data_IF_913045390823
#
_entry.id   IF_913045390823
#
_cell.length_a   1.000
_cell.length_b   1.000
_cell.length_c   1.000
_cell.angle_alpha   90.00
_cell.angle_beta   90.00
_cell.angle_gamma   90.00
#
_symmetry.space_group_name_H-M   'P 1'
#
loop_
_entity.id
_entity.type
_entity.pdbx_description
1 polymer ?
#
# COMPACT_ATOMS: atom_id res chain seq x y z
N UNK A 1 -9.18 9.93 16.94
CA UNK A 1 -7.30 8.98 17.21
C UNK A 1 -6.77 9.80 16.44
N UNK A 2 -5.50 10.65 16.11
CA UNK A 2 -4.57 10.39 15.29
C UNK A 2 -3.13 9.38 15.25
N UNK A 3 -3.19 9.20 14.10
CA UNK A 3 -1.89 8.61 13.76
C UNK A 3 -0.74 9.67 14.03
N UNK A 4 -0.04 9.07 15.08
CA UNK A 4 1.44 9.66 15.06
C UNK A 4 2.52 8.55 14.88
N UNK A 5 3.66 9.15 15.24
CA UNK A 5 5.04 8.59 14.73
C UNK A 5 4.96 7.05 15.48
N UNK A 6 4.92 7.12 16.80
CA UNK A 6 4.64 6.29 17.92
C UNK A 6 3.87 5.17 17.77
N UNK A 7 2.22 5.59 17.50
CA UNK A 7 0.92 4.56 17.21
C UNK A 7 1.48 4.00 16.10
N UNK A 8 1.90 4.82 14.96
CA UNK A 8 2.21 4.15 13.69
C UNK A 8 3.19 2.84 13.94
N UNK A 9 4.04 2.84 14.41
CA UNK A 9 5.06 2.00 14.73
C UNK A 9 4.37 0.75 14.95
N UNK A 10 3.77 1.08 16.23
CA UNK A 10 3.18 -0.42 16.79
C UNK A 10 2.23 -1.00 16.05
N UNK A 11 1.66 -0.25 14.63
CA UNK A 11 0.50 -0.47 14.01
C UNK A 11 1.15 -1.62 12.81
N UNK A 12 2.53 -0.92 12.29
CA UNK A 12 3.39 -1.35 11.16
C UNK A 12 4.09 -2.48 12.10
N UNK A 13 4.13 -3.09 13.24
CA UNK A 13 4.96 -3.98 13.95
C UNK A 13 3.66 -5.16 14.04
N UNK A 14 3.04 -4.84 14.42
CA UNK A 14 1.13 -6.03 14.44
C UNK A 14 1.10 -6.17 13.00
N UNK A 15 1.05 -5.41 11.77
CA UNK A 15 0.67 -5.53 10.08
C UNK A 15 1.78 -6.36 10.35
N UNK A 16 3.27 -6.26 9.88
CA UNK A 16 4.22 -6.82 9.65
C UNK A 16 4.29 -8.37 9.90
N UNK A 17 3.82 -8.61 11.66
CA UNK A 17 3.81 -10.18 11.97
C UNK A 17 2.59 -11.08 11.33
N UNK A 18 1.55 -10.24 11.43
CA UNK A 18 0.41 -11.09 10.60
C UNK A 18 0.47 -11.37 9.08
N UNK A 19 1.24 -9.97 8.53
CA UNK A 19 0.70 -10.12 6.68
C UNK A 19 1.82 -10.58 6.12
N UNK A 20 2.87 -10.76 6.57
CA UNK A 20 4.49 -10.88 6.21
C UNK A 20 4.08 -12.71 5.27
N UNK A 21 4.58 -12.88 4.06
CA UNK A 21 4.75 -14.34 3.57
C UNK A 21 3.07 -14.16 3.00
N UNK A 22 2.18 -13.40 3.47
CA UNK A 22 1.01 -13.64 2.94
C UNK A 22 0.91 -13.12 1.31
N UNK A 23 -0.24 -14.19 0.55
CA UNK A 23 -0.36 -13.43 -0.77
C UNK A 23 -2.08 -12.67 -0.57
N UNK A 24 -1.31 -11.81 -1.76
CA UNK A 24 -2.36 -10.39 -2.00
C UNK A 24 -3.81 -11.71 -3.49
N UNK A 25 -4.69 -11.55 -2.88
CA UNK A 25 -5.99 -12.26 -3.13
C UNK A 25 -6.53 -11.57 -3.98
N UNK A 26 -6.98 -10.13 -3.81
CA UNK A 26 -8.11 -9.64 -4.18
C UNK A 26 -7.69 -7.80 -4.07
N UNK A 27 -7.72 -6.91 -4.97
CA UNK A 27 -7.79 -5.96 -4.43
C UNK A 27 -9.22 -4.88 -4.82
N UNK A 28 -8.97 -3.81 -4.01
CA UNK A 28 -11.10 -3.13 -4.21
C UNK A 28 -10.26 -1.70 -3.43
N UNK A 29 -11.18 -0.96 -4.63
CA UNK A 29 -11.59 0.38 -4.02
C UNK A 29 -12.79 1.01 -3.56
N UNK A 30 -13.23 1.04 -2.24
CA UNK A 30 -14.70 1.14 -1.78
C UNK A 30 -15.19 2.90 -2.25
N UNK A 31 -13.81 3.39 -2.36
CA UNK A 31 -14.23 5.02 -2.28
C UNK A 31 -12.84 5.26 -2.69
N UNK A 32 -12.55 6.74 -3.46
CA UNK A 32 -11.81 7.36 -3.76
C UNK A 32 -10.09 7.58 -3.24
N UNK A 33 -10.52 7.61 -1.86
CA UNK A 33 -9.05 7.60 -1.04
C UNK A 33 -8.98 6.11 -1.10
N UNK A 34 -9.88 5.24 -0.93
CA UNK A 34 -9.17 4.03 0.33
C UNK A 34 -9.27 2.66 -1.21
N UNK A 35 -8.17 2.04 -0.43
CA UNK A 35 -7.65 0.79 -1.01
C UNK A 35 -7.78 -0.47 0.09
N UNK A 36 -8.65 -1.54 -0.33
CA UNK A 36 -8.48 -2.95 0.26
C UNK A 36 -7.68 -3.66 -0.37
N UNK A 37 -6.61 -4.18 0.74
CA UNK A 37 -5.83 -5.61 -0.34
C UNK A 37 -6.44 -6.40 1.06
N UNK A 38 -6.97 -7.49 0.15
CA UNK A 38 -7.46 -8.49 0.44
C UNK A 38 -5.86 -10.06 0.54
N UNK A 39 -5.77 -9.57 1.98
CA UNK A 39 -4.16 -10.86 2.19
C UNK A 39 -4.38 -11.90 3.14
N UNK A 40 -4.49 -13.35 2.05
CA UNK A 40 -4.09 -14.43 2.74
C UNK A 40 -3.47 -14.49 3.39
N UNK A 41 -2.80 -15.21 4.87
CA UNK A 41 -1.75 -15.21 5.45
C UNK A 41 -2.02 -16.32 6.70
N UNK A 42 -1.39 -17.17 7.21
CA UNK A 42 -1.35 -18.36 7.68
C UNK A 42 -2.94 -18.56 8.26
N UNK A 43 -3.27 -19.08 6.84
CA UNK A 43 -4.71 -19.88 6.96
C UNK A 43 -5.80 -18.50 6.97
N UNK A 44 -5.65 -17.13 7.00
CA UNK A 44 -6.82 -16.35 7.19
C UNK A 44 -6.69 -15.67 6.08
N UNK A 45 -7.59 -14.52 6.43
CA UNK A 45 -8.37 -13.69 5.00
C UNK A 45 -7.95 -12.57 5.69
N UNK A 46 -6.91 -11.68 5.67
CA UNK A 46 -7.03 -10.43 6.16
C UNK A 46 -7.35 -8.99 5.46
N UNK A 47 -8.37 -8.35 5.47
CA UNK A 47 -8.94 -7.10 4.86
C UNK A 47 -8.12 -6.13 5.07
N UNK A 48 -6.96 -5.58 4.30
CA UNK A 48 -5.71 -4.82 4.76
C UNK A 48 -6.56 -3.12 4.18
N UNK A 49 -7.00 -2.33 5.07
CA UNK A 49 -7.28 -1.05 4.80
C UNK A 49 -6.12 0.35 4.42
N UNK A 50 -6.00 0.94 3.42
CA UNK A 50 -4.92 1.60 3.54
C UNK A 50 -5.80 3.32 2.92
N UNK A 51 -6.26 3.77 3.65
CA UNK A 51 -6.82 5.20 3.30
C UNK A 51 -5.95 6.35 3.37
N UNK A 52 -6.06 7.58 2.07
CA UNK A 52 -5.30 8.56 2.00
C UNK A 52 -6.85 9.63 2.13
N UNK A 53 -7.94 9.19 2.50
CA UNK A 53 -8.80 9.98 3.18
C UNK A 53 -8.11 11.26 3.91
N UNK A 54 -8.44 12.94 3.71
CA UNK A 54 -7.71 13.71 4.50
C UNK A 54 -8.35 13.91 5.77
N UNK A 55 -9.63 13.51 5.83
CA UNK A 55 -10.30 13.74 7.25
C UNK A 55 -10.23 12.91 8.27
N UNK A 56 -9.34 11.16 7.82
CA UNK A 56 -9.52 9.85 8.42
C UNK A 56 -8.42 9.29 7.74
N UNK A 57 -7.33 9.74 7.45
CA UNK A 57 -5.89 8.71 6.91
C UNK A 57 -5.66 8.07 7.63
N UNK A 58 -5.64 6.15 7.27
CA UNK A 58 -4.93 5.10 8.54
C UNK A 58 -4.94 4.03 7.18
N UNK A 59 -4.28 3.37 8.14
CA UNK A 59 -3.69 1.75 7.81
C UNK A 59 -4.22 1.14 8.97
N UNK A 60 -5.09 0.01 8.18
CA UNK A 60 -5.65 -1.12 9.48
C UNK A 60 -5.96 -2.30 9.12
N UNK A 61 -6.52 -3.09 9.67
CA UNK A 61 -7.13 -4.90 9.24
C UNK A 61 -8.47 -4.67 9.29
N UNK A 62 -9.28 -4.49 8.71
CA UNK A 62 -10.31 -3.62 8.61
C UNK A 62 -11.31 -4.93 8.90
N UNK A 63 -12.75 -5.02 9.89
CA UNK A 63 -13.40 -6.19 9.48
C UNK A 63 -15.06 -5.77 9.06
N UNK A 64 -15.11 -3.77 8.67
CA UNK A 64 -15.77 -3.36 8.41
C UNK A 64 -16.48 -3.82 6.56
N UNK A 65 -17.38 -4.48 6.51
CA UNK A 65 -18.01 -4.67 5.26
C UNK A 65 -17.84 -3.49 4.09
N UNK A 66 -17.66 -3.82 2.86
CA UNK A 66 -17.12 -2.52 1.77
C UNK A 66 -18.00 -3.18 0.61
N UNK A 67 -18.77 -2.17 -0.20
CA UNK A 67 -18.92 -2.64 -1.60
C UNK A 67 -17.62 -1.72 -2.01
N UNK A 68 -18.14 -2.69 -3.49
CA UNK A 68 -16.81 -2.40 -4.36
C UNK A 68 -18.15 -1.99 -5.47
N UNK A 69 -17.41 -0.45 -5.96
CA UNK A 69 -17.58 0.18 -7.40
C UNK A 69 -17.82 -0.72 -8.80
N UNK A 70 -19.29 -0.28 -9.08
CA UNK A 70 -19.92 -0.71 -10.17
C UNK A 70 -18.77 -1.15 -11.60
N UNK A 71 -17.87 0.16 -11.48
CA UNK A 71 -16.89 0.26 -12.43
C UNK A 71 -15.48 0.90 -11.88
N UNK A 72 -14.42 -0.62 -12.03
CA UNK A 72 -13.09 -0.10 -10.85
C UNK A 72 -12.86 1.00 -11.66
N UNK A 73 -12.17 1.44 -11.04
CA UNK A 73 -10.69 3.20 -11.47
C UNK A 73 -9.86 2.38 -12.01
N UNK A 74 -9.12 3.15 -12.69
CA UNK A 74 -7.80 3.07 -13.62
C UNK A 74 -6.61 2.59 -12.48
N UNK A 75 -6.84 3.64 -11.10
CA UNK A 75 -5.98 2.86 -9.98
C UNK A 75 -6.02 1.68 -9.61
N UNK A 76 -7.47 1.34 -8.95
CA UNK A 76 -7.74 0.05 -8.65
C UNK A 76 -7.46 -1.01 -9.94
N UNK A 77 -7.52 -1.17 -11.17
CA UNK A 77 -6.85 -2.25 -12.54
C UNK A 77 -5.57 -1.85 -12.47
N UNK A 78 -4.56 -1.07 -12.25
CA UNK A 78 -3.41 -1.07 -11.69
C UNK A 78 -2.68 -1.70 -10.76
N UNK A 79 -3.45 -1.91 -9.61
CA UNK A 79 -3.18 -2.47 -8.65
C UNK A 79 -3.33 -3.39 -8.45
N UNK A 80 -4.65 -4.02 -9.30
CA UNK A 80 -5.20 -6.04 -9.51
C UNK A 80 -3.29 -6.17 -10.48
N UNK A 81 -3.53 -5.53 -11.57
CA UNK A 81 -2.64 -6.15 -12.43
C UNK A 81 -1.17 -6.68 -11.85
N UNK A 82 -0.87 -5.06 -11.17
CA UNK A 82 0.63 -5.98 -10.19
C UNK A 82 0.80 -6.66 -9.03
N UNK A 83 -0.44 -6.16 -8.33
CA UNK A 83 -0.34 -6.85 -7.23
C UNK A 83 -1.12 -8.39 -6.43
N UNK A 84 -2.27 -8.58 -7.61
CA UNK A 84 -3.02 -9.84 -7.39
C UNK A 84 -2.03 -10.84 -7.60
N UNK A 85 -2.24 -11.94 -6.54
CA UNK A 85 -0.72 -12.95 -6.37
C UNK A 85 0.54 -12.50 -6.17
N UNK A 86 0.92 -11.73 -5.51
CA UNK A 86 2.05 -11.26 -5.33
C UNK A 86 2.03 -11.59 -3.82
N UNK A 87 3.51 -11.44 -3.32
CA UNK A 87 3.59 -12.12 -1.92
C UNK A 87 3.81 -10.83 -0.71
N UNK A 88 3.47 -10.89 0.38
CA UNK A 88 4.24 -9.82 1.04
C UNK A 88 5.42 -9.78 1.82
N UNK A 89 6.11 -8.90 1.04
CA UNK A 89 7.74 -9.65 1.43
C UNK A 89 8.07 -8.96 3.01
N UNK A 90 7.80 -7.32 3.24
CA UNK A 90 7.97 -6.78 4.33
C UNK A 90 6.91 -5.70 4.57
N UNK A 91 6.60 -5.03 5.28
CA UNK A 91 6.15 -4.34 6.43
C UNK A 91 6.50 -3.38 7.22
N UNK A 92 7.19 -2.01 6.76
CA UNK A 92 7.94 -1.27 7.52
C UNK A 92 7.85 0.23 7.71
N UNK A 93 8.21 1.12 8.63
CA UNK A 93 7.96 2.61 9.13
C UNK A 93 8.80 3.17 7.95
N UNK A 94 8.84 4.45 7.95
CA UNK A 94 10.18 5.47 7.32
C UNK A 94 10.19 6.31 8.38
N UNK A 95 11.64 6.15 9.32
CA UNK A 95 12.28 6.90 9.91
C UNK A 95 11.31 7.61 11.02
N UNK A 96 10.57 6.67 11.46
CA UNK A 96 9.33 6.81 13.02
C UNK A 96 8.45 8.04 12.33
N UNK A 97 8.15 8.39 10.47
CA UNK A 97 7.01 9.32 10.16
C UNK A 97 5.79 8.35 10.10
N UNK A 98 5.06 9.19 9.18
CA UNK A 98 3.75 8.76 8.92
C UNK A 98 3.68 7.98 7.67
N UNK A 99 4.87 7.78 7.50
CA UNK A 99 4.63 6.93 6.01
C UNK A 99 5.25 5.35 5.95
N UNK A 100 4.26 4.47 5.10
CA UNK A 100 5.02 3.17 5.84
C UNK A 100 4.65 2.39 4.40
N UNK A 101 5.50 1.50 4.00
CA UNK A 101 5.99 0.58 2.88
C UNK A 101 6.23 -0.45 3.00
N UNK A 102 5.11 -1.25 1.82
CA UNK A 102 4.70 -2.78 1.62
C UNK A 102 5.58 -3.02 0.81
N UNK A 103 6.73 -4.13 0.87
CA UNK A 103 7.18 -4.47 -0.05
C UNK A 103 6.78 -5.42 -0.67
N UNK A 104 6.29 -5.89 -2.34
CA UNK A 104 5.75 -7.10 -2.47
C UNK A 104 6.52 -8.03 -3.57
N UNK A 105 6.67 -8.87 -3.57
CA UNK A 105 7.39 -9.67 -4.30
C UNK A 105 6.30 -10.63 -5.39
N UNK A 106 6.92 -10.18 -6.67
CA UNK A 106 6.16 -10.73 -7.90
C UNK A 106 7.00 -10.97 -9.38
N UNK A 107 5.75 -11.17 -10.05
CA UNK A 107 6.68 -11.42 -11.22
C UNK A 107 6.75 -10.65 -12.32
N UNK A 108 7.26 -9.69 -13.40
CA UNK A 108 6.74 -9.22 -14.18
C UNK A 108 6.34 -9.97 -15.50
N UNK A 109 6.43 -8.98 -16.40
CA UNK A 109 5.21 -10.06 -17.77
C UNK A 109 6.17 -11.29 -18.29
N UNK A 110 7.59 -11.63 -18.61
CA UNK A 110 8.54 -11.97 -18.52
C UNK A 110 8.80 -13.09 -18.08
N UNK A 111 7.75 -13.14 -16.74
CA UNK A 111 8.37 -14.35 -15.94
C UNK A 111 9.40 -14.05 -14.88
N UNK A 112 10.02 -12.72 -14.79
CA UNK A 112 11.64 -12.58 -13.89
C UNK A 112 10.88 -12.07 -12.75
N UNK A 113 11.46 -12.11 -11.74
CA UNK A 113 11.42 -11.75 -10.34
C UNK A 113 11.35 -10.20 -10.42
N UNK A 114 10.29 -9.48 -9.53
CA UNK A 114 10.72 -7.71 -9.11
C UNK A 114 10.15 -8.04 -7.83
N UNK A 115 10.63 -6.71 -7.39
CA UNK A 115 9.68 -6.32 -6.35
C UNK A 115 9.18 -5.06 -6.56
N UNK A 116 8.12 -4.80 -5.91
CA UNK A 116 6.94 -3.42 -6.04
C UNK A 116 6.74 -2.93 -4.66
N UNK A 117 7.07 -1.75 -4.54
CA UNK A 117 6.76 -1.27 -2.61
C UNK A 117 5.56 -0.77 -2.77
N UNK A 118 4.73 -0.47 -2.04
CA UNK A 118 3.58 0.07 -1.66
C UNK A 118 3.76 1.30 -0.59
N UNK A 119 3.45 2.61 -0.81
CA UNK A 119 3.97 3.75 -0.24
C UNK A 119 3.04 4.63 0.17
N UNK A 120 2.59 4.60 1.09
CA UNK A 120 1.41 4.97 2.23
C UNK A 120 1.39 6.04 3.20
N UNK A 121 1.84 7.31 2.36
CA UNK A 121 1.42 8.57 3.34
C UNK A 121 0.52 8.87 4.14
N UNK A 122 0.20 8.87 5.30
CA UNK A 122 -1.17 8.89 6.22
C UNK A 122 -0.21 9.83 6.93
N UNK A 123 -0.93 11.03 6.49
CA UNK A 123 -0.55 12.83 6.44
C UNK A 123 -1.57 13.53 6.16
N UNK A 124 -2.93 13.69 6.71
CA UNK A 124 -3.74 14.07 6.68
C UNK A 124 -4.66 14.36 5.36
N UNK A 125 -4.47 15.59 4.66
CA UNK A 125 -5.00 16.65 3.33
C UNK A 125 -3.45 16.11 2.04
N UNK A 126 -2.51 15.60 2.85
CA UNK A 126 -1.04 15.24 2.01
C UNK A 126 -0.97 13.56 2.48
N UNK A 127 -1.97 13.15 2.57
CA UNK A 127 -1.98 11.40 2.59
C UNK A 127 -1.97 11.09 0.99
N UNK A 128 -1.36 9.96 0.85
CA UNK A 128 -1.02 9.08 -0.21
C UNK A 128 -1.13 7.89 -0.38
N UNK A 129 -1.31 7.27 -1.84
CA UNK A 129 -0.99 5.96 -1.81
C UNK A 129 -0.10 5.73 -3.30
N UNK A 130 1.12 5.14 -3.09
CA UNK A 130 1.56 5.56 -4.40
C UNK A 130 2.53 3.64 -4.49
N UNK A 131 2.21 3.44 -5.72
CA UNK A 131 3.19 1.74 -5.83
C UNK A 131 4.37 2.43 -6.94
N UNK A 132 5.29 1.69 -6.60
CA UNK A 132 6.19 1.92 -6.92
C UNK A 132 7.84 0.44 -7.49
N UNK A 133 8.09 0.60 -8.48
CA UNK A 133 8.99 0.13 -8.70
C UNK A 133 10.41 -0.44 -8.26
N UNK A 134 10.90 -0.85 -7.35
CA UNK A 134 11.89 -0.77 -6.54
C UNK A 134 13.41 -0.78 -7.41
N UNK A 135 13.40 -1.52 -8.32
CA UNK A 135 14.47 -1.53 -9.05
C UNK A 135 14.67 -0.63 -9.93
N UNK A 136 13.42 -0.08 -10.83
CA UNK A 136 13.74 1.31 -11.60
C UNK A 136 13.29 2.74 -11.07
N UNK A 137 12.78 2.58 -9.55
CA UNK A 137 12.53 3.82 -8.62
C UNK A 137 11.28 4.53 -9.33
N UNK A 138 10.88 4.14 -10.57
CA UNK A 138 9.67 4.49 -11.05
C UNK A 138 8.62 4.30 -10.42
N UNK A 139 7.52 5.36 -10.43
CA UNK A 139 6.33 5.38 -10.13
C UNK A 139 5.38 5.00 -11.26
N UNK A 140 4.31 3.76 -10.49
CA UNK A 140 4.00 3.02 -11.59
C UNK A 140 2.47 3.86 -11.44
N UNK A 141 1.88 4.01 -10.39
CA UNK A 141 0.39 4.60 -10.12
C UNK A 141 0.19 5.20 -8.90
N UNK A 142 -0.70 6.45 -8.45
CA UNK A 142 -0.87 7.23 -7.10
C UNK A 142 -2.24 7.25 -7.53
N UNK A 143 -2.89 7.15 -6.00
CA UNK A 143 -4.14 7.08 -5.51
C UNK A 143 -4.80 8.55 -5.90
N UNK A 144 -3.81 9.78 -5.80
CA UNK A 144 -3.94 10.78 -6.06
C UNK A 144 -2.91 11.36 -6.99
N UNK A 145 -2.97 12.05 -7.73
CA UNK A 145 -2.32 12.79 -8.76
C UNK A 145 -2.04 14.08 -8.36
N UNK A 146 -0.81 13.93 -7.68
CA UNK A 146 -0.35 15.35 -7.16
C UNK A 146 1.00 15.41 -7.64
N UNK A 147 1.53 16.08 -8.95
CA UNK A 147 2.96 16.04 -9.35
C UNK A 147 3.95 16.29 -8.14
N UNK A 148 4.18 17.16 -7.21
CA UNK A 148 5.15 17.26 -6.36
C UNK A 148 5.34 16.25 -5.56
N UNK A 149 4.12 15.80 -5.21
CA UNK A 149 4.43 14.24 -4.25
C UNK A 149 5.02 13.40 -4.99
N UNK A 150 4.72 12.87 -6.28
CA UNK A 150 5.71 11.52 -6.77
C UNK A 150 6.67 11.84 -6.47
N UNK A 151 7.85 13.32 -6.92
CA UNK A 151 9.71 13.48 -6.32
C UNK A 151 9.80 13.14 -5.76
N UNK A 152 8.71 13.78 -4.26
CA UNK A 152 9.09 12.99 -2.97
C UNK A 152 8.81 11.28 -2.68
N UNK A 153 7.99 10.57 -2.97
CA UNK A 153 8.05 9.44 -3.20
C UNK A 153 9.43 8.75 -3.53
N UNK A 154 9.75 8.97 -4.67
CA UNK A 154 10.94 8.20 -5.00
C UNK A 154 12.35 8.82 -4.43
N UNK A 155 12.36 9.86 -3.25
CA UNK A 155 13.38 10.01 -2.49
C UNK A 155 13.46 9.37 -1.06
N UNK A 156 11.99 8.74 -0.78
CA UNK A 156 11.84 7.86 0.01
C UNK A 156 12.62 6.19 0.05
N UNK A 157 13.14 6.22 -1.15
CA UNK A 157 13.04 4.35 -1.57
C UNK A 157 14.51 4.16 -1.35
N UNK A 158 15.30 2.73 -1.34
CA UNK A 158 16.46 2.94 -0.98
C UNK A 158 17.21 3.20 -2.13
N UNK A 159 18.33 3.12 -2.15
CA UNK A 159 19.41 3.79 -3.80
C UNK A 159 19.11 4.71 -4.06
N UNK A 160 18.42 5.57 -3.88
CA UNK A 160 18.23 6.99 -4.19
C UNK A 160 19.12 7.92 -3.58
N UNK A 161 20.05 8.46 -4.23
CA UNK A 161 21.22 9.59 -4.00
C UNK A 161 20.12 10.94 -4.47
#
# INVERSE_FOLDING_TARGET
MSFDGLFTHAIVHELDQKLTTGRVAKVSQPYPAELIIMIRAHRHNYPLLISANPTYPRIQITEIPYKNPVVPTNFTMTMRKYLEGAIVNKIEQVDNDRIIKITFDTRDELGDSQQLVLVSEIMARHSNISLVNLKTGKIIDTIKHVGSDQNRVRLLLPGHG
#
